data_IF_625891666665
#
_entry.id   IF_625891666665
#
_cell.length_a   1.000
_cell.length_b   1.000
_cell.length_c   1.000
_cell.angle_alpha   90.00
_cell.angle_beta   90.00
_cell.angle_gamma   90.00
#
_symmetry.space_group_name_H-M   'P 1'
#
loop_
_entity.id
_entity.type
_entity.pdbx_description
1 polymer ?
#
# COMPACT_ATOMS: atom_id res chain seq x y z
N UNK A 1 9.13 -0.10 8.23
CA UNK A 1 8.87 1.31 8.16
C UNK A 1 9.82 2.26 9.08
N UNK A 2 10.37 3.40 8.24
CA UNK A 2 11.51 4.05 9.06
C UNK A 2 10.77 4.97 9.90
N UNK A 3 10.71 4.88 11.11
CA UNK A 3 9.59 6.21 11.92
C UNK A 3 10.41 7.16 12.46
N UNK A 4 11.75 7.47 12.24
CA UNK A 4 12.30 8.53 12.35
C UNK A 4 13.74 8.73 11.59
N UNK A 5 13.50 10.18 10.62
CA UNK A 5 14.90 10.43 9.86
C UNK A 5 15.72 11.29 10.12
N UNK A 6 16.63 11.43 9.46
CA UNK A 6 18.28 12.37 9.71
C UNK A 6 17.88 13.55 8.85
N UNK A 7 18.20 14.81 9.16
CA UNK A 7 18.37 15.61 8.32
C UNK A 7 18.63 15.90 6.74
N UNK A 8 20.12 14.98 6.58
CA UNK A 8 19.92 14.34 5.34
C UNK A 8 18.59 13.89 4.23
N UNK A 9 17.76 12.89 5.25
CA UNK A 9 17.10 12.24 4.63
C UNK A 9 15.94 13.04 4.23
N UNK A 10 15.68 14.03 5.58
CA UNK A 10 14.59 15.19 5.17
C UNK A 10 14.91 15.70 3.88
N UNK A 11 16.10 16.39 3.94
CA UNK A 11 16.80 17.29 2.66
C UNK A 11 16.38 16.65 1.33
N UNK A 12 16.46 15.27 1.12
CA UNK A 12 15.97 14.79 0.17
C UNK A 12 14.68 14.77 -0.20
N UNK A 13 14.04 14.46 0.60
CA UNK A 13 12.38 14.66 0.52
C UNK A 13 12.03 15.77 0.49
N UNK A 14 12.49 16.78 0.74
CA UNK A 14 12.25 18.13 0.31
C UNK A 14 12.69 18.95 -0.82
N UNK A 15 13.80 18.10 -1.00
CA UNK A 15 14.37 18.89 -2.18
C UNK A 15 14.92 20.23 -1.81
N UNK A 16 15.87 20.43 -0.71
CA UNK A 16 16.38 21.05 -0.15
C UNK A 16 17.88 20.91 0.18
N UNK A 17 18.82 21.94 0.24
CA UNK A 17 19.93 21.47 1.33
C UNK A 17 19.70 21.28 3.03
N UNK A 18 20.71 20.33 3.27
CA UNK A 18 20.46 19.77 4.55
C UNK A 18 21.13 20.62 5.48
N UNK A 19 21.24 22.21 5.52
CA UNK A 19 21.50 23.01 6.55
C UNK A 19 20.35 23.48 6.66
N UNK A 20 19.47 23.61 5.53
CA UNK A 20 17.92 24.16 5.69
C UNK A 20 17.04 23.37 6.46
N UNK A 21 16.90 22.21 6.42
CA UNK A 21 16.61 21.44 7.42
C UNK A 21 17.20 21.69 9.03
N UNK A 22 17.98 21.94 9.30
CA UNK A 22 19.12 22.06 10.01
C UNK A 22 18.79 23.19 11.03
N UNK A 23 18.26 24.27 10.20
CA UNK A 23 17.52 25.70 10.99
C UNK A 23 16.37 25.48 10.55
N UNK A 24 15.17 24.71 10.35
CA UNK A 24 14.21 24.57 10.57
C UNK A 24 14.10 23.56 11.51
N UNK A 25 14.89 22.56 12.09
CA UNK A 25 15.14 21.98 13.49
C UNK A 25 15.34 22.33 14.63
N UNK A 26 16.40 23.66 14.75
CA UNK A 26 17.24 24.50 15.33
C UNK A 26 16.33 25.28 15.46
N UNK A 27 15.38 26.66 15.23
CA UNK A 27 14.51 27.59 15.22
C UNK A 27 13.72 27.08 15.74
N UNK A 28 12.97 25.37 16.01
CA UNK A 28 12.26 25.34 16.70
C UNK A 28 10.81 24.46 15.61
N UNK A 29 11.05 25.32 14.80
CA UNK A 29 9.46 24.87 13.33
C UNK A 29 9.37 23.81 13.01
N UNK A 30 10.33 22.70 12.84
CA UNK A 30 10.56 21.49 12.58
C UNK A 30 10.82 20.83 13.86
N UNK A 31 9.91 19.76 14.39
CA UNK A 31 10.06 19.05 15.90
C UNK A 31 11.01 18.03 15.69
N UNK A 32 11.84 18.03 16.52
CA UNK A 32 12.25 16.29 16.84
C UNK A 32 13.36 16.20 18.21
N UNK A 33 14.24 15.09 18.34
CA UNK A 33 15.00 15.47 19.32
C UNK A 33 16.60 15.61 18.66
N UNK A 34 17.21 15.62 19.93
CA UNK A 34 18.49 15.07 20.08
C UNK A 34 19.09 13.91 20.29
N UNK A 35 20.62 13.00 19.66
CA UNK A 35 20.93 12.01 20.44
C UNK A 35 21.50 12.01 21.31
N UNK A 36 21.56 11.56 22.60
CA UNK A 36 22.20 12.06 23.51
C UNK A 36 23.44 11.78 22.96
N UNK A 37 24.99 12.74 23.56
CA UNK A 37 26.07 12.68 23.42
C UNK A 37 26.29 12.94 21.77
N UNK A 38 25.17 13.55 21.02
CA UNK A 38 26.09 13.46 19.39
C UNK A 38 25.07 14.97 19.45
N UNK A 39 25.73 15.78 18.03
CA UNK A 39 24.64 16.78 17.47
C UNK A 39 24.08 16.23 16.75
N UNK A 40 23.80 15.04 16.18
CA UNK A 40 22.63 14.38 15.30
C UNK A 40 21.26 14.90 15.83
N UNK A 41 20.74 15.26 14.35
CA UNK A 41 18.89 15.56 14.99
C UNK A 41 18.71 14.27 14.55
N UNK A 42 17.29 13.95 14.83
CA UNK A 42 16.52 13.00 14.49
C UNK A 42 14.41 13.66 14.22
N UNK A 43 14.20 13.10 12.83
CA UNK A 43 12.95 14.06 12.74
C UNK A 43 11.58 12.77 12.75
N UNK A 44 10.91 12.52 13.71
CA UNK A 44 9.59 11.43 13.67
C UNK A 44 8.90 11.95 12.48
N UNK A 45 8.40 10.85 11.31
CA UNK A 45 8.01 10.76 10.62
C UNK A 45 6.31 11.81 10.57
N UNK A 46 5.52 11.75 12.00
CA UNK A 46 4.52 12.40 12.39
C UNK A 46 4.83 14.13 12.17
N UNK A 47 5.57 14.40 12.81
CA UNK A 47 6.47 16.07 12.67
C UNK A 47 6.57 16.01 11.83
N UNK A 48 7.26 15.62 10.65
CA UNK A 48 7.71 16.07 9.24
C UNK A 48 6.36 16.38 8.18
N UNK A 49 5.51 15.30 8.63
CA UNK A 49 3.93 15.13 7.94
C UNK A 49 3.81 16.55 8.04
N UNK A 50 3.30 16.91 9.88
CA UNK A 50 2.75 18.20 9.69
C UNK A 50 3.41 19.36 9.44
N UNK A 51 4.55 19.65 9.89
CA UNK A 51 5.57 20.60 9.14
C UNK A 51 5.28 20.84 7.68
N UNK A 52 5.15 19.47 7.11
CA UNK A 52 4.84 19.99 5.36
C UNK A 52 3.65 20.22 5.08
N UNK A 53 3.00 19.91 5.73
CA UNK A 53 1.03 20.44 5.19
C UNK A 53 1.23 21.45 5.86
N UNK A 54 1.73 22.05 6.86
CA UNK A 54 1.30 23.46 7.81
C UNK A 54 2.20 24.41 7.05
N UNK A 55 3.24 23.92 5.79
CA UNK A 55 3.59 24.75 5.46
C UNK A 55 3.71 24.87 3.94
N UNK A 56 2.18 24.27 3.41
CA UNK A 56 1.98 23.74 2.07
C UNK A 56 2.93 23.20 1.25
N UNK A 57 3.71 22.33 1.43
CA UNK A 57 5.39 21.69 0.81
C UNK A 57 4.49 20.22 0.52
N UNK A 58 5.27 20.02 -0.45
CA UNK A 58 4.62 18.34 -0.87
C UNK A 58 5.39 17.65 -0.32
N UNK A 59 4.56 16.59 -0.23
CA UNK A 59 4.85 15.34 1.54
C UNK A 59 5.80 14.30 -0.20
N UNK A 60 5.37 14.37 -1.04
CA UNK A 60 6.52 13.85 -2.19
C UNK A 60 7.08 12.36 -2.01
N UNK A 61 8.01 11.09 -1.52
CA UNK A 61 8.32 10.39 -1.13
C UNK A 61 7.29 9.67 0.10
N UNK A 62 7.19 10.84 0.91
CA UNK A 62 6.20 10.63 2.29
C UNK A 62 5.09 10.24 2.05
N UNK A 63 4.29 10.75 0.96
CA UNK A 63 2.75 10.74 0.06
C UNK A 63 3.15 8.78 -0.15
N UNK A 64 3.81 8.60 -0.70
CA UNK A 64 4.21 7.15 -1.18
C UNK A 64 3.95 5.90 -0.34
N UNK A 65 4.74 6.28 1.15
CA UNK A 65 4.44 5.71 2.13
C UNK A 65 3.04 5.71 2.72
N UNK A 66 2.27 6.15 2.63
CA UNK A 66 0.89 6.87 3.19
C UNK A 66 -0.23 5.95 2.61
N UNK A 67 -0.22 5.28 1.14
CA UNK A 67 -0.99 5.23 0.50
C UNK A 67 -1.31 3.60 1.12
N UNK A 68 -2.59 2.75 0.56
CA UNK A 68 -2.64 1.63 0.65
C UNK A 68 -2.80 0.97 -0.70
N UNK A 69 -1.60 0.54 -1.17
CA UNK A 69 -1.32 0.21 -2.63
C UNK A 69 -2.67 -1.45 -3.13
N UNK A 70 -3.22 -1.07 -4.32
CA UNK A 70 -3.85 -2.40 -4.41
C UNK A 70 -3.86 -2.77 -5.90
N UNK A 71 -3.09 -3.85 -6.14
CA UNK A 71 -2.99 -4.37 -7.76
C UNK A 71 -4.62 -5.52 -7.85
N UNK A 72 -4.84 -4.46 -8.71
CA UNK A 72 -6.29 -5.73 -9.10
C UNK A 72 -5.88 -5.99 -10.75
N UNK A 73 -5.71 -7.66 -10.84
CA UNK A 73 -5.67 -8.82 -12.12
C UNK A 73 -7.04 -9.34 -12.61
N UNK A 74 -6.79 -8.97 -13.76
CA UNK A 74 -8.15 -9.64 -14.47
C UNK A 74 -9.53 -9.39 -14.30
N UNK A 75 -9.44 -8.25 -13.77
CA UNK A 75 -10.88 -7.76 -13.62
C UNK A 75 -11.58 -6.78 -14.29
N UNK A 76 -12.99 -7.00 -14.65
CA UNK A 76 -13.12 -6.06 -15.66
C UNK A 76 -13.49 -4.76 -15.26
N UNK A 77 -13.85 -3.53 -15.75
CA UNK A 77 -13.44 -2.05 -15.93
C UNK A 77 -14.59 -1.96 -14.78
N UNK A 78 -16.08 -2.60 -15.30
CA UNK A 78 -17.10 -1.95 -14.43
C UNK A 78 -16.24 -2.20 -12.38
N UNK A 79 -15.83 -3.35 -12.21
CA UNK A 79 -16.04 -3.80 -11.01
C UNK A 79 -14.53 -2.90 -10.74
N UNK A 80 -13.87 -2.91 -11.72
CA UNK A 80 -12.68 -1.66 -10.72
C UNK A 80 -12.86 -0.09 -11.25
N UNK A 81 -13.69 0.40 -12.06
CA UNK A 81 -14.61 1.81 -11.73
C UNK A 81 -15.23 1.62 -10.19
N UNK A 82 -16.41 0.85 -10.09
CA UNK A 82 -17.43 0.76 -8.93
C UNK A 82 -16.53 1.27 -7.47
N UNK A 83 -15.25 -0.05 -7.69
CA UNK A 83 -14.05 -0.01 -6.40
C UNK A 83 -13.50 1.37 -6.27
N UNK A 84 -13.09 1.79 -7.25
CA UNK A 84 -12.47 3.19 -7.34
C UNK A 84 -13.46 4.39 -6.85
N UNK A 85 -14.76 4.20 -7.30
CA UNK A 85 -15.94 5.17 -6.67
C UNK A 85 -15.95 5.03 -4.81
N UNK A 86 -15.60 3.47 -4.55
CA UNK A 86 -15.81 3.22 -3.04
C UNK A 86 -14.56 3.49 -2.81
N UNK A 87 -13.38 3.84 -2.86
CA UNK A 87 -11.58 3.59 -2.22
C UNK A 87 -11.44 4.89 -3.73
N UNK A 88 -11.75 6.02 -3.39
CA UNK A 88 -10.96 6.98 -4.61
C UNK A 88 -9.65 6.88 -4.36
N UNK A 89 -8.76 6.90 -5.48
CA UNK A 89 -7.41 7.40 -5.72
C UNK A 89 -6.91 8.99 -4.89
N UNK A 90 -6.84 9.17 -3.89
CA UNK A 90 -7.00 9.86 -2.57
C UNK A 90 -5.60 9.64 -1.78
N UNK A 91 -4.88 10.49 -1.13
CA UNK A 91 -3.93 10.50 0.16
C UNK A 91 -3.81 9.15 0.71
N UNK A 92 -5.21 8.04 0.31
CA UNK A 92 -5.01 6.92 1.25
C UNK A 92 -4.58 5.37 0.42
N UNK A 93 -4.86 5.76 -0.93
CA UNK A 93 -5.39 4.32 -2.19
C UNK A 93 -4.26 4.92 -3.08
N UNK A 94 -3.84 3.95 -3.59
CA UNK A 94 -3.44 3.50 -4.87
C UNK A 94 -3.57 2.18 -5.84
N UNK A 95 -3.49 2.26 -7.12
CA UNK A 95 -3.91 1.76 -8.08
C UNK A 95 -3.19 0.90 -8.90
N UNK A 96 -2.85 0.06 -9.45
CA UNK A 96 -2.25 -0.43 -10.49
C UNK A 96 -2.99 -1.52 -11.27
N UNK A 97 -2.53 -2.05 -12.20
CA UNK A 97 -3.60 -3.17 -13.27
C UNK A 97 -2.85 -4.30 -13.69
N UNK A 98 -3.35 -5.17 -13.75
CA UNK A 98 -2.74 -6.47 -14.46
C UNK A 98 -3.64 -7.15 -15.40
N UNK A 99 -3.45 -7.59 -16.57
CA UNK A 99 -4.46 -8.70 -17.16
C UNK A 99 -3.38 -10.30 -17.23
N UNK A 100 -2.29 -10.41 -16.81
CA UNK A 100 -2.04 -11.56 -17.28
C UNK A 100 -0.94 -11.76 -15.62
N UNK A 101 -0.85 -13.44 -15.75
CA UNK A 101 0.09 -13.84 -14.56
C UNK A 101 2.05 -12.86 -14.90
N UNK A 102 2.13 -12.87 -15.98
CA UNK A 102 3.23 -11.87 -16.31
C UNK A 102 3.32 -10.50 -15.97
N UNK A 103 2.08 -9.77 -16.51
CA UNK A 103 1.69 -8.41 -16.00
C UNK A 103 2.11 -7.99 -14.80
N UNK A 104 1.47 -9.29 -13.50
CA UNK A 104 1.30 -9.21 -12.10
C UNK A 104 2.40 -8.77 -11.84
N UNK A 105 3.57 -9.87 -11.98
CA UNK A 105 4.30 -9.86 -11.47
C UNK A 105 5.98 -8.73 -11.44
N UNK A 106 5.15 -8.43 -12.64
CA UNK A 106 6.13 -6.85 -12.87
C UNK A 106 5.54 -5.96 -12.27
N UNK A 107 4.29 -5.71 -12.09
CA UNK A 107 3.56 -5.51 -11.13
C UNK A 107 3.88 -5.03 -9.51
N UNK A 108 3.51 -6.50 -9.23
CA UNK A 108 3.84 -6.82 -7.99
C UNK A 108 5.33 -6.31 -7.31
N UNK A 109 6.26 -6.38 -7.85
CA UNK A 109 7.58 -5.79 -8.09
C UNK A 109 7.98 -4.51 -7.77
N UNK A 110 7.41 -3.99 -8.78
CA UNK A 110 7.32 -2.58 -9.20
C UNK A 110 6.91 -1.76 -7.86
N UNK A 111 5.39 -2.20 -7.81
CA UNK A 111 4.53 -1.29 -7.44
C UNK A 111 5.09 -1.64 -5.83
N UNK A 112 4.67 -2.92 -5.52
CA UNK A 112 4.68 -3.50 -3.58
C UNK A 112 3.38 -3.10 -3.43
N UNK A 113 2.24 -3.83 -3.81
CA UNK A 113 1.08 -3.86 -3.47
C UNK A 113 1.10 -4.60 -1.71
N UNK A 114 0.33 -3.83 -1.30
CA UNK A 114 -0.56 -4.13 0.18
C UNK A 114 -1.53 -4.49 0.27
N UNK A 115 -2.41 -4.92 -1.11
CA UNK A 115 -3.59 -5.68 -1.32
C UNK A 115 -3.44 -5.94 -2.88
N UNK A 116 -3.98 -7.37 -2.98
CA UNK A 116 -3.78 -7.63 -4.70
C UNK A 116 -5.28 -8.42 -4.40
N UNK A 117 -5.61 -8.37 -5.68
CA UNK A 117 -7.10 -8.85 -6.03
C UNK A 117 -6.51 -9.28 -7.54
N UNK A 118 -7.21 -10.92 -7.01
CA UNK A 118 -7.40 -11.28 -8.35
C UNK A 118 -8.89 -12.17 -8.80
N UNK A 119 -9.04 -11.91 -10.22
CA UNK A 119 -10.42 -12.06 -10.62
C UNK A 119 -10.09 -13.74 -10.49
N UNK A 120 -10.53 -14.94 -10.43
CA UNK A 120 -10.88 -16.01 -11.44
C UNK A 120 -11.62 -16.25 -12.50
N UNK A 121 -12.12 -15.40 -13.00
CA UNK A 121 -12.62 -15.15 -14.16
C UNK A 121 -11.52 -14.90 -15.34
N UNK A 122 -10.49 -14.62 -14.65
CA UNK A 122 -9.28 -14.87 -15.97
C UNK A 122 -8.87 -15.81 -16.26
N UNK A 123 -9.15 -16.98 -15.51
CA UNK A 123 -8.34 -18.27 -15.93
C UNK A 123 -7.96 -18.74 -14.44
N UNK A 124 -8.75 -20.05 -14.03
CA UNK A 124 -9.04 -20.21 -12.42
C UNK A 124 -7.61 -21.04 -12.09
N UNK A 125 -6.42 -21.81 -13.28
CA UNK A 125 -4.98 -22.21 -13.15
C UNK A 125 -4.21 -21.08 -13.14
N UNK A 126 -4.69 -20.45 -13.57
CA UNK A 126 -3.41 -18.97 -13.82
C UNK A 126 -3.49 -18.27 -12.52
N UNK A 127 -4.99 -17.96 -12.21
CA UNK A 127 -5.19 -16.92 -10.78
C UNK A 127 -4.10 -17.64 -9.90
N UNK A 128 -4.42 -18.94 -9.79
CA UNK A 128 -4.08 -20.14 -8.77
C UNK A 128 -2.46 -19.91 -8.76
N UNK A 129 -2.11 -19.85 -9.88
CA UNK A 129 -0.49 -19.66 -9.93
C UNK A 129 0.27 -18.47 -9.70
N UNK A 130 -0.60 -17.28 -10.35
CA UNK A 130 0.13 -16.22 -9.69
C UNK A 130 0.25 -15.85 -8.10
N UNK A 131 -1.07 -16.41 -7.75
CA UNK A 131 -1.10 -16.26 -5.67
C UNK A 131 0.40 -17.24 -5.40
N UNK A 132 0.17 -18.34 -5.43
CA UNK A 132 0.82 -19.03 -5.40
C UNK A 132 2.87 -18.84 -5.60
N UNK A 133 2.86 -17.93 -6.94
CA UNK A 133 4.31 -17.68 -7.12
C UNK A 133 4.66 -15.95 -6.12
N UNK A 134 3.26 -15.42 -5.81
CA UNK A 134 3.82 -14.20 -5.32
C UNK A 134 4.28 -15.28 -4.12
N UNK A 135 3.54 -16.25 -2.99
CA UNK A 135 3.69 -16.20 -1.76
C UNK A 135 4.79 -17.27 -1.48
N UNK A 136 5.97 -17.92 -2.47
CA UNK A 136 6.93 -17.77 -2.96
C UNK A 136 8.39 -17.10 -2.40
N UNK A 137 7.82 -15.54 -2.88
CA UNK A 137 8.47 -14.35 -2.05
C UNK A 137 7.98 -13.83 -0.81
N UNK A 138 9.04 -14.36 -0.06
CA UNK A 138 8.82 -13.38 1.33
C UNK A 138 8.21 -11.86 1.75
N UNK A 139 8.85 -10.84 0.80
CA UNK A 139 8.08 -9.79 0.42
C UNK A 139 6.51 -9.65 0.12
N UNK A 140 6.06 -10.60 -0.09
CA UNK A 140 4.57 -10.67 -0.27
C UNK A 140 3.79 -11.47 0.83
N UNK A 141 5.02 -11.86 2.24
CA UNK A 141 4.36 -12.64 3.15
C UNK A 141 2.99 -12.05 3.67
N UNK A 142 2.92 -10.67 4.04
CA UNK A 142 2.27 -9.51 4.48
C UNK A 142 1.13 -8.89 3.42
N UNK A 143 1.72 -9.40 2.28
CA UNK A 143 0.76 -8.98 1.04
C UNK A 143 -0.69 -9.38 1.46
N UNK A 144 -2.02 -8.97 1.25
CA UNK A 144 -3.58 -9.40 1.25
C UNK A 144 -3.54 -10.17 -0.63
N UNK A 145 -4.00 -11.39 -0.55
CA UNK A 145 -4.08 -11.43 -1.66
C UNK A 145 -5.62 -11.87 -1.66
N UNK A 146 -6.43 -11.46 -2.58
CA UNK A 146 -8.21 -11.56 -2.54
C UNK A 146 -8.68 -12.12 -3.69
N UNK A 147 -9.40 -13.54 -3.60
CA UNK A 147 -9.64 -13.93 -5.03
C UNK A 147 -11.40 -13.52 -5.45
N UNK A 148 -11.43 -13.15 -6.24
CA UNK A 148 -12.96 -12.82 -6.50
C UNK A 148 -13.34 -14.39 -7.56
N UNK A 149 -14.20 -15.07 -6.86
CA UNK A 149 -14.65 -15.93 -7.01
C UNK A 149 -16.08 -16.01 -7.98
N UNK A 150 -15.82 -16.85 -8.78
CA UNK A 150 -17.38 -16.96 -9.63
C UNK A 150 -18.46 -18.29 -8.70
N UNK A 151 -19.94 -17.90 -9.45
CA UNK A 151 -20.83 -18.46 -8.24
C UNK A 151 -21.19 -20.08 -8.71
N UNK A 152 -19.95 -20.82 -9.11
CA UNK A 152 -19.98 -22.27 -9.66
C UNK A 152 -18.40 -22.82 -8.69
N UNK A 153 -17.64 -21.31 -7.97
CA UNK A 153 -16.56 -21.97 -7.31
C UNK A 153 -16.83 -23.06 -5.52
N UNK A 154 -16.35 -24.06 -6.16
CA UNK A 154 -16.86 -25.34 -5.36
C UNK A 154 -16.42 -25.51 -4.17
N UNK A 155 -15.60 -24.87 -3.88
CA UNK A 155 -15.04 -24.50 -2.65
C UNK A 155 -14.32 -23.30 -2.28
N UNK A 156 -14.45 -21.81 -1.72
CA UNK A 156 -13.59 -20.49 -1.71
C UNK A 156 -12.99 -21.23 -0.33
N UNK A 157 -12.89 -22.03 0.53
CA UNK A 157 -12.02 -22.43 1.44
C UNK A 157 -10.68 -22.95 0.57
N UNK A 158 -10.67 -23.80 -0.12
CA UNK A 158 -9.71 -24.56 -0.63
C UNK A 158 -9.02 -22.91 -1.48
N UNK A 159 -9.25 -22.03 -1.55
CA UNK A 159 -8.28 -21.29 -2.19
C UNK A 159 -7.16 -20.49 -1.02
N UNK A 160 -7.22 -20.78 0.57
CA UNK A 160 -6.18 -20.42 1.24
C UNK A 160 -5.04 -21.49 1.08
N UNK A 161 -5.29 -23.00 0.44
CA UNK A 161 -3.63 -23.44 0.41
C UNK A 161 -2.71 -23.08 -0.66
N UNK A 162 -3.56 -22.31 -1.72
CA UNK A 162 -3.03 -21.41 -3.00
C UNK A 162 -2.67 -20.05 -2.39
N UNK A 163 -2.40 -19.61 -1.13
CA UNK A 163 -2.12 -18.27 -0.94
C UNK A 163 -3.09 -17.24 -0.61
N UNK A 164 -4.22 -17.29 -0.62
CA UNK A 164 -4.99 -16.73 -0.83
C UNK A 164 -5.63 -16.37 0.81
N UNK A 165 -5.77 -15.31 1.56
CA UNK A 165 -6.54 -14.75 2.54
C UNK A 165 -7.73 -14.61 2.54
N UNK A 166 -8.47 -14.39 1.95
CA UNK A 166 -9.84 -14.43 1.42
C UNK A 166 -10.25 -14.52 0.38
N UNK A 167 -11.78 -14.91 -0.10
CA UNK A 167 -12.29 -14.23 -1.19
C UNK A 167 -14.03 -13.95 -1.39
N UNK A 168 -14.15 -13.43 -2.61
CA UNK A 168 -15.49 -12.68 -2.38
C UNK A 168 -16.37 -13.51 -4.26
N UNK A 169 -17.14 -14.45 -3.64
CA UNK A 169 -18.29 -15.19 -4.58
C UNK A 169 -19.01 -14.58 -5.27
N UNK A 170 -18.82 -14.02 -6.18
CA UNK A 170 -19.85 -13.06 -7.55
C UNK A 170 -21.22 -14.24 -7.42
N UNK A 171 -22.31 -13.21 -7.94
CA UNK A 171 -22.37 -12.03 -6.93
C UNK A 171 -22.07 -11.35 -5.58
N UNK A 172 -21.17 -9.97 -5.43
CA UNK A 172 -20.87 -9.93 -4.13
C UNK A 172 -21.36 -8.29 -4.00
N UNK A 173 -21.47 -8.13 -3.44
CA UNK A 173 -21.50 -6.24 -2.78
C UNK A 173 -20.38 -5.95 -2.79
N UNK A 174 -19.67 -4.82 -3.76
CA UNK A 174 -18.57 -4.23 -3.98
C UNK A 174 -18.42 -3.52 -2.79
N UNK A 175 -19.32 -2.75 -2.05
CA UNK A 175 -19.08 -2.23 -0.86
C UNK A 175 -18.43 -2.86 0.31
N UNK A 176 -18.98 -4.35 0.22
CA UNK A 176 -18.06 -5.04 1.47
C UNK A 176 -16.88 -5.22 1.30
N UNK A 177 -16.45 -4.95 -0.24
CA UNK A 177 -15.13 -5.86 -0.43
C UNK A 177 -14.25 -4.21 0.37
N UNK A 178 -15.03 -3.31 -0.59
CA UNK A 178 -14.22 -1.49 -0.28
C UNK A 178 -14.22 -1.50 1.31
N UNK A 179 -15.37 -2.17 2.65
CA UNK A 179 -15.10 -1.76 3.89
C UNK A 179 -14.46 -2.92 4.51
N UNK A 180 -14.14 -4.05 3.51
CA UNK A 180 -13.24 -5.14 4.37
C UNK A 180 -11.37 -4.39 3.93
N UNK A 181 -11.37 -4.01 2.88
CA UNK A 181 -10.17 -3.11 2.63
C UNK A 181 -9.59 -1.51 3.54
N UNK A 182 -10.70 -0.98 3.65
CA UNK A 182 -10.45 -0.18 4.86
C UNK A 182 -9.96 -0.66 6.28
N UNK A 183 -10.95 -1.56 6.32
CA UNK A 183 -10.70 -2.07 7.96
C UNK A 183 -9.02 -2.43 8.03
N UNK A 184 -8.77 -3.36 6.92
CA UNK A 184 -7.46 -4.19 6.92
C UNK A 184 -6.25 -2.54 6.69
N UNK A 185 -6.44 -1.57 6.37
CA UNK A 185 -5.62 -0.44 6.04
C UNK A 185 -5.60 -0.38 7.69
N UNK A 186 -6.64 0.22 8.17
CA UNK A 186 -6.26 0.73 9.79
C UNK A 186 -6.02 -0.09 10.65
N UNK A 187 -6.32 -1.76 10.85
CA UNK A 187 -5.53 -2.60 11.52
C UNK A 187 -4.00 -2.65 10.93
N UNK A 188 -3.44 -2.20 9.69
CA UNK A 188 -2.14 -2.13 9.46
C UNK A 188 -1.64 -1.20 10.43
N UNK A 189 -2.36 0.08 10.26
CA UNK A 189 -1.77 1.61 10.82
C UNK A 189 -1.65 1.46 12.25
N UNK A 190 -2.69 0.94 12.99
CA UNK A 190 -2.47 0.35 14.35
C UNK A 190 -1.73 -0.88 14.82
N UNK A 191 -1.16 -1.39 14.45
CA UNK A 191 -0.06 -2.38 14.37
C UNK A 191 1.06 -1.96 14.45
N UNK A 192 1.12 -0.64 13.66
CA UNK A 192 2.81 0.37 12.99
C UNK A 192 3.32 1.36 14.25
#
# INVERSE_FOLDING_TARGET
MKKVFTTGQVAKICKVAPRTVSKWFDSGRLRGYRIPGSQDRRIPREHLIKFLKEHGMPLGELEEEGWHKILIIGAEKLFIDRLQELLPETDDFKYELAHSGFEAGIQAESFHPDTIIIDLAMGRSEALQIAQNLRRNPQYEQTLIIALASEDEASPEALVNFGFNESFKKPFDIALLAERIRTLVEEKRANM
#
